data_IF_414051037755
#
_entry.id   IF_414051037755
#
_cell.length_a   1.000
_cell.length_b   1.000
_cell.length_c   1.000
_cell.angle_alpha   90.00
_cell.angle_beta   90.00
_cell.angle_gamma   90.00
#
_symmetry.space_group_name_H-M   'P 1'
#
loop_
_entity.id
_entity.type
_entity.pdbx_description
1 polymer ?
2 non-polymer ?
3 water ?
#
# COMPACT_ATOMS: atom_id res chain seq x y z
N UNK A 1 -12.99 -20.88 22.30
CA UNK A 1 -11.61 -20.43 21.99
C UNK A 1 -11.62 -19.13 21.20
N UNK A 2 -10.74 -18.21 21.55
CA UNK A 2 -10.65 -16.93 20.88
C UNK A 2 -9.47 -16.94 19.93
N UNK A 3 -9.67 -16.42 18.72
CA UNK A 3 -8.63 -16.36 17.70
C UNK A 3 -8.32 -14.91 17.34
N UNK A 4 -7.93 -14.15 18.34
CA UNK A 4 -7.61 -12.74 18.17
C UNK A 4 -6.49 -12.54 17.16
N UNK A 5 -6.74 -11.69 16.16
CA UNK A 5 -5.73 -11.45 15.13
C UNK A 5 -5.90 -12.34 13.92
N UNK A 6 -6.65 -13.44 14.10
CA UNK A 6 -6.92 -14.39 13.03
C UNK A 6 -5.68 -15.00 12.36
N UNK A 7 -4.58 -15.10 13.10
CA UNK A 7 -3.37 -15.67 12.50
C UNK A 7 -3.58 -17.10 12.03
N UNK A 8 -3.18 -17.37 10.79
CA UNK A 8 -3.32 -18.70 10.23
C UNK A 8 -4.72 -19.09 9.79
N UNK A 9 -5.69 -18.22 10.01
CA UNK A 9 -7.06 -18.52 9.59
C UNK A 9 -7.24 -18.24 8.10
N UNK A 10 -7.64 -19.27 7.36
CA UNK A 10 -7.86 -19.15 5.94
C UNK A 10 -9.31 -18.71 5.73
N UNK A 11 -9.49 -17.47 5.26
CA UNK A 11 -10.83 -16.95 5.05
C UNK A 11 -11.38 -17.14 3.64
N UNK A 12 -10.56 -17.70 2.75
CA UNK A 12 -11.00 -17.92 1.38
C UNK A 12 -9.96 -18.69 0.57
N UNK A 13 -10.34 -19.07 -0.65
CA UNK A 13 -9.45 -19.74 -1.57
C UNK A 13 -9.10 -18.66 -2.58
N UNK A 14 -7.85 -18.61 -3.01
CA UNK A 14 -7.45 -17.60 -3.99
C UNK A 14 -6.38 -18.14 -4.94
N UNK A 15 -6.50 -17.73 -6.21
CA UNK A 15 -5.48 -18.09 -7.18
C UNK A 15 -4.64 -16.87 -7.61
N UNK A 16 -4.85 -15.74 -6.90
CA UNK A 16 -4.17 -14.50 -7.27
C UNK A 16 -2.70 -14.46 -6.84
N UNK A 17 -2.43 -14.82 -5.59
CA UNK A 17 -1.07 -14.71 -5.08
C UNK A 17 -0.70 -15.76 -4.04
N UNK A 18 0.51 -16.29 -4.18
CA UNK A 18 1.01 -17.27 -3.22
C UNK A 18 2.10 -16.59 -2.41
N UNK A 19 1.88 -16.54 -1.09
CA UNK A 19 2.82 -15.94 -0.17
C UNK A 19 3.51 -17.04 0.62
N UNK A 20 4.79 -17.26 0.36
CA UNK A 20 5.55 -18.29 1.05
C UNK A 20 6.33 -17.62 2.18
N UNK A 21 5.71 -17.54 3.36
CA UNK A 21 6.35 -16.91 4.50
C UNK A 21 7.56 -17.66 5.05
N UNK A 22 7.57 -18.98 4.88
CA UNK A 22 8.68 -19.78 5.39
C UNK A 22 9.97 -19.56 4.60
N UNK A 23 9.88 -19.53 3.28
CA UNK A 23 11.05 -19.33 2.43
C UNK A 23 11.24 -17.90 1.92
N UNK A 24 10.37 -17.00 2.36
CA UNK A 24 10.48 -15.61 1.92
C UNK A 24 10.32 -15.41 0.43
N UNK A 25 9.28 -16.00 -0.15
CA UNK A 25 9.02 -15.85 -1.57
C UNK A 25 7.61 -15.34 -1.79
N UNK A 26 7.43 -14.55 -2.85
CA UNK A 26 6.12 -14.00 -3.19
C UNK A 26 5.91 -14.21 -4.68
N UNK A 27 4.71 -14.66 -5.04
CA UNK A 27 4.39 -14.92 -6.44
C UNK A 27 3.05 -14.33 -6.83
N UNK A 28 2.96 -13.79 -8.04
CA UNK A 28 1.70 -13.26 -8.57
C UNK A 28 1.26 -14.30 -9.59
N UNK A 29 0.15 -14.98 -9.30
CA UNK A 29 -0.35 -16.02 -10.19
C UNK A 29 0.75 -16.93 -10.71
N UNK A 30 1.64 -17.35 -9.82
CA UNK A 30 2.72 -18.26 -10.20
C UNK A 30 4.08 -17.69 -10.58
N UNK A 31 4.13 -16.39 -10.89
CA UNK A 31 5.39 -15.76 -11.28
C UNK A 31 6.02 -15.02 -10.10
N UNK A 32 7.32 -15.22 -9.87
CA UNK A 32 8.04 -14.54 -8.78
C UNK A 32 7.90 -13.04 -8.93
N UNK A 33 7.57 -12.35 -7.84
CA UNK A 33 7.39 -10.91 -7.87
C UNK A 33 8.63 -10.14 -8.37
N UNK A 34 9.83 -10.61 -8.03
CA UNK A 34 11.03 -9.90 -8.49
C UNK A 34 11.22 -10.01 -9.99
N UNK A 35 10.73 -11.08 -10.60
CA UNK A 35 10.84 -11.21 -12.04
C UNK A 35 10.02 -10.12 -12.70
N UNK A 36 8.79 -9.94 -12.20
CA UNK A 36 7.91 -8.90 -12.74
C UNK A 36 8.46 -7.51 -12.44
N UNK A 37 8.91 -7.29 -11.22
CA UNK A 37 9.43 -5.98 -10.83
C UNK A 37 10.61 -5.56 -11.73
N UNK A 38 11.37 -6.55 -12.17
CA UNK A 38 12.53 -6.31 -13.01
C UNK A 38 12.21 -6.21 -14.50
N UNK A 39 11.38 -7.13 -14.99
CA UNK A 39 11.06 -7.20 -16.41
C UNK A 39 9.73 -6.64 -16.90
N UNK A 40 8.80 -6.38 -15.98
CA UNK A 40 7.48 -5.90 -16.40
C UNK A 40 7.28 -4.40 -16.24
N UNK A 41 6.03 -3.98 -16.34
CA UNK A 41 5.63 -2.58 -16.21
C UNK A 41 4.35 -2.58 -15.39
N UNK A 42 3.93 -1.40 -14.94
CA UNK A 42 2.71 -1.30 -14.15
C UNK A 42 1.52 -1.90 -14.91
N UNK A 43 1.30 -1.42 -16.13
CA UNK A 43 0.18 -1.92 -16.92
C UNK A 43 0.23 -3.41 -17.23
N UNK A 44 1.42 -3.92 -17.55
CA UNK A 44 1.52 -5.35 -17.87
C UNK A 44 1.25 -6.24 -16.67
N UNK A 45 1.79 -5.89 -15.50
CA UNK A 45 1.56 -6.71 -14.31
C UNK A 45 0.12 -6.56 -13.82
N UNK A 46 -0.44 -5.36 -13.95
CA UNK A 46 -1.82 -5.13 -13.53
C UNK A 46 -2.74 -5.97 -14.42
N UNK A 47 -2.41 -6.01 -15.71
CA UNK A 47 -3.19 -6.79 -16.66
C UNK A 47 -3.15 -8.25 -16.22
N UNK A 48 -1.95 -8.71 -15.89
CA UNK A 48 -1.73 -10.09 -15.46
C UNK A 48 -2.53 -10.42 -14.20
N UNK A 49 -2.55 -9.50 -13.24
CA UNK A 49 -3.28 -9.72 -12.01
C UNK A 49 -4.80 -9.78 -12.23
N UNK A 50 -5.32 -8.88 -13.06
CA UNK A 50 -6.76 -8.83 -13.33
C UNK A 50 -7.28 -9.88 -14.32
N UNK A 51 -6.51 -10.16 -15.37
CA UNK A 51 -6.94 -11.11 -16.39
C UNK A 51 -6.43 -12.54 -16.27
N UNK A 52 -5.40 -12.75 -15.46
CA UNK A 52 -4.87 -14.09 -15.28
C UNK A 52 -3.89 -14.62 -16.30
N UNK A 53 -3.46 -13.77 -17.23
CA UNK A 53 -2.50 -14.19 -18.24
C UNK A 53 -1.68 -12.99 -18.71
N UNK A 54 -0.46 -13.25 -19.16
CA UNK A 54 0.39 -12.16 -19.66
C UNK A 54 -0.22 -11.74 -20.99
N UNK A 55 -0.35 -10.43 -21.22
CA UNK A 55 -0.92 -9.92 -22.47
C UNK A 55 0.01 -10.01 -23.68
N UNK A 56 -0.59 -10.19 -24.86
CA UNK A 56 0.18 -10.25 -26.08
C UNK A 56 0.54 -8.79 -26.41
N UNK A 57 1.36 -8.59 -27.42
CA UNK A 57 1.77 -7.24 -27.80
C UNK A 57 0.57 -6.32 -28.04
N UNK A 58 -0.39 -6.79 -28.82
CA UNK A 58 -1.57 -5.98 -29.13
C UNK A 58 -2.47 -5.79 -27.89
N UNK A 59 -2.61 -6.82 -27.07
CA UNK A 59 -3.43 -6.69 -25.87
C UNK A 59 -2.85 -5.64 -24.93
N UNK A 60 -1.54 -5.69 -24.72
CA UNK A 60 -0.89 -4.72 -23.84
C UNK A 60 -1.03 -3.31 -24.39
N UNK A 61 -0.84 -3.18 -25.71
CA UNK A 61 -0.95 -1.88 -26.36
C UNK A 61 -2.34 -1.29 -26.15
N UNK A 62 -3.36 -2.10 -26.39
CA UNK A 62 -4.74 -1.67 -26.22
C UNK A 62 -5.07 -1.40 -24.75
N UNK A 63 -4.53 -2.21 -23.86
CA UNK A 63 -4.77 -2.03 -22.44
C UNK A 63 -4.11 -0.75 -21.94
N UNK A 64 -2.94 -0.43 -22.47
CA UNK A 64 -2.25 0.80 -22.06
C UNK A 64 -3.04 2.01 -22.52
N UNK A 65 -3.61 1.94 -23.71
CA UNK A 65 -4.41 3.06 -24.22
C UNK A 65 -5.69 3.22 -23.40
N UNK A 66 -6.22 2.09 -22.92
CA UNK A 66 -7.45 2.10 -22.12
C UNK A 66 -7.20 2.81 -20.79
N UNK A 67 -6.17 2.37 -20.07
CA UNK A 67 -5.86 3.00 -18.79
C UNK A 67 -5.55 4.48 -18.99
N UNK A 68 -4.83 4.80 -20.06
CA UNK A 68 -4.47 6.19 -20.35
C UNK A 68 -5.70 7.04 -20.65
N UNK A 69 -6.75 6.41 -21.15
CA UNK A 69 -7.97 7.11 -21.49
C UNK A 69 -8.88 7.30 -20.25
N UNK A 70 -8.51 6.66 -19.15
CA UNK A 70 -9.28 6.74 -17.90
C UNK A 70 -8.65 7.60 -16.80
N UNK A 71 -7.66 8.41 -17.15
CA UNK A 71 -6.97 9.24 -16.17
C UNK A 71 -7.62 10.55 -15.74
N UNK A 72 -8.71 10.93 -16.40
CA UNK A 72 -9.37 12.20 -16.07
C UNK A 72 -10.32 12.19 -14.88
N UNK A 73 -10.35 13.31 -14.18
CA UNK A 73 -11.26 13.48 -13.05
C UNK A 73 -12.44 14.28 -13.61
N UNK A 74 -13.67 13.95 -13.19
CA UNK A 74 -14.85 14.66 -13.69
C UNK A 74 -14.72 16.15 -13.37
N UNK A 75 -15.35 17.00 -14.19
CA UNK A 75 -15.28 18.44 -14.00
C UNK A 75 -15.73 18.86 -12.60
N UNK A 76 -16.73 18.17 -12.07
CA UNK A 76 -17.26 18.50 -10.74
C UNK A 76 -16.23 18.22 -9.65
N UNK A 77 -15.44 17.17 -9.83
CA UNK A 77 -14.41 16.83 -8.85
C UNK A 77 -13.40 17.95 -8.78
N UNK A 78 -13.08 18.52 -9.93
CA UNK A 78 -12.13 19.61 -9.99
C UNK A 78 -12.66 20.80 -9.20
N UNK A 79 -13.97 21.00 -9.27
CA UNK A 79 -14.57 22.11 -8.53
C UNK A 79 -14.38 21.94 -7.04
N UNK A 80 -14.55 20.72 -6.56
CA UNK A 80 -14.39 20.40 -5.15
C UNK A 80 -12.94 20.57 -4.70
N UNK A 81 -12.00 20.16 -5.56
CA UNK A 81 -10.58 20.26 -5.24
C UNK A 81 -10.15 21.64 -4.77
N UNK A 82 -10.58 22.67 -5.50
CA UNK A 82 -10.16 24.04 -5.19
C UNK A 82 -10.85 24.64 -3.95
N UNK A 83 -11.71 23.82 -3.28
CA UNK A 83 -12.34 24.29 -2.05
C UNK A 83 -11.91 23.45 -0.83
N UNK A 84 -10.94 22.52 -1.09
CA UNK A 84 -10.43 21.66 0.00
C UNK A 84 -9.27 22.32 0.74
N UNK A 85 -9.06 21.91 2.00
CA UNK A 85 -7.95 22.47 2.77
C UNK A 85 -6.69 22.00 2.04
N UNK A 86 -5.58 22.71 2.19
CA UNK A 86 -4.34 22.34 1.52
C UNK A 86 -3.40 21.52 2.39
N UNK A 87 -3.89 21.04 3.54
CA UNK A 87 -3.03 20.28 4.43
C UNK A 87 -3.59 18.89 4.75
N UNK A 88 -4.34 18.30 3.82
CA UNK A 88 -4.90 16.98 4.04
C UNK A 88 -3.87 15.88 3.79
N UNK A 89 -4.07 14.73 4.43
CA UNK A 89 -3.20 13.58 4.23
C UNK A 89 -3.67 12.98 2.90
N UNK A 90 -2.73 12.55 2.06
CA UNK A 90 -3.10 12.00 0.76
C UNK A 90 -4.05 10.81 0.76
N UNK A 91 -3.98 9.95 1.77
CA UNK A 91 -4.90 8.81 1.84
C UNK A 91 -6.32 9.35 1.96
N UNK A 92 -6.50 10.40 2.75
CA UNK A 92 -7.81 11.00 2.93
C UNK A 92 -8.29 11.67 1.65
N UNK A 93 -7.37 12.26 0.90
CA UNK A 93 -7.69 12.91 -0.36
C UNK A 93 -8.28 11.85 -1.30
N UNK A 94 -7.66 10.68 -1.32
CA UNK A 94 -8.14 9.58 -2.16
C UNK A 94 -9.56 9.18 -1.75
N UNK A 95 -9.82 9.09 -0.45
CA UNK A 95 -11.14 8.72 0.04
C UNK A 95 -12.20 9.67 -0.51
N UNK A 96 -11.92 10.96 -0.37
CA UNK A 96 -12.83 12.00 -0.83
C UNK A 96 -13.20 11.85 -2.29
N UNK A 97 -12.21 11.78 -3.16
CA UNK A 97 -12.50 11.72 -4.59
C UNK A 97 -13.11 10.38 -5.03
N UNK A 98 -12.93 9.31 -4.21
CA UNK A 98 -13.56 8.04 -4.57
C UNK A 98 -15.01 7.97 -4.09
N UNK A 99 -15.40 8.98 -3.28
CA UNK A 99 -16.73 8.97 -2.67
C UNK A 99 -17.68 9.98 -3.32
N UNK A 100 -17.24 10.57 -4.45
CA UNK A 100 -18.14 11.47 -5.16
C UNK A 100 -18.76 10.77 -6.39
N UNK A 101 -19.77 9.91 -6.08
CA UNK A 101 -20.43 9.12 -7.13
C UNK A 101 -19.41 8.46 -8.07
N UNK A 109 -15.95 -8.48 -14.65
CA UNK A 109 -16.53 -8.02 -15.90
C UNK A 109 -16.71 -6.49 -15.90
N UNK A 110 -17.91 -6.04 -15.48
CA UNK A 110 -18.12 -4.62 -15.30
C UNK A 110 -17.38 -4.12 -14.05
N UNK A 111 -17.37 -5.01 -13.04
CA UNK A 111 -16.61 -4.73 -11.82
C UNK A 111 -15.12 -4.58 -12.14
N UNK A 112 -14.63 -5.41 -13.06
CA UNK A 112 -13.23 -5.34 -13.45
C UNK A 112 -12.99 -4.05 -14.24
N UNK A 113 -13.95 -3.66 -15.06
CA UNK A 113 -13.82 -2.44 -15.85
C UNK A 113 -13.76 -1.27 -14.87
N UNK A 114 -14.57 -1.36 -13.82
CA UNK A 114 -14.61 -0.33 -12.79
C UNK A 114 -13.26 -0.26 -12.07
N UNK A 115 -12.69 -1.43 -11.79
CA UNK A 115 -11.41 -1.51 -11.09
C UNK A 115 -10.32 -0.85 -11.95
N UNK A 116 -10.34 -1.15 -13.24
CA UNK A 116 -9.37 -0.59 -14.17
C UNK A 116 -9.44 0.94 -14.20
N UNK A 117 -10.67 1.46 -14.24
CA UNK A 117 -10.85 2.92 -14.29
C UNK A 117 -10.41 3.61 -13.00
N UNK A 118 -10.78 3.05 -11.85
CA UNK A 118 -10.40 3.66 -10.58
C UNK A 118 -8.87 3.66 -10.41
N UNK A 119 -8.23 2.55 -10.76
CA UNK A 119 -6.77 2.47 -10.65
C UNK A 119 -6.10 3.50 -11.55
N UNK A 120 -6.67 3.70 -12.74
CA UNK A 120 -6.11 4.65 -13.71
C UNK A 120 -6.13 6.10 -13.23
N UNK A 121 -7.12 6.46 -12.41
CA UNK A 121 -7.24 7.83 -11.93
C UNK A 121 -6.51 8.15 -10.62
N UNK A 122 -6.06 7.12 -9.89
CA UNK A 122 -5.37 7.33 -8.62
C UNK A 122 -4.23 8.37 -8.70
N UNK A 123 -3.30 8.22 -9.66
CA UNK A 123 -2.20 9.18 -9.79
C UNK A 123 -2.64 10.62 -10.08
N UNK A 124 -3.75 10.76 -10.80
CA UNK A 124 -4.26 12.08 -11.13
C UNK A 124 -4.75 12.76 -9.86
N UNK A 125 -5.44 12.00 -9.02
CA UNK A 125 -5.95 12.54 -7.75
C UNK A 125 -4.78 13.05 -6.92
N UNK A 126 -3.75 12.22 -6.78
CA UNK A 126 -2.57 12.59 -5.99
C UNK A 126 -1.80 13.76 -6.59
N UNK A 127 -1.53 13.70 -7.89
CA UNK A 127 -0.78 14.76 -8.55
C UNK A 127 -1.52 16.10 -8.49
N UNK A 128 -2.81 16.08 -8.80
CA UNK A 128 -3.61 17.30 -8.76
C UNK A 128 -3.62 17.94 -7.38
N UNK A 129 -3.79 17.13 -6.35
CA UNK A 129 -3.83 17.68 -5.00
C UNK A 129 -2.46 18.24 -4.61
N UNK A 130 -1.41 17.57 -5.07
CA UNK A 130 -0.05 18.01 -4.79
C UNK A 130 0.17 19.41 -5.38
N UNK A 131 -0.13 19.55 -6.68
CA UNK A 131 0.03 20.83 -7.37
C UNK A 131 -0.84 21.91 -6.72
N UNK A 132 -2.09 21.56 -6.46
CA UNK A 132 -3.04 22.47 -5.83
C UNK A 132 -2.55 22.94 -4.46
N UNK A 133 -2.22 21.98 -3.60
CA UNK A 133 -1.77 22.30 -2.24
C UNK A 133 -0.55 23.22 -2.23
N UNK A 134 0.25 23.18 -3.30
CA UNK A 134 1.44 24.00 -3.38
C UNK A 134 1.26 25.24 -4.26
N UNK A 135 0.01 25.53 -4.62
CA UNK A 135 -0.29 26.69 -5.45
C UNK A 135 0.28 26.69 -6.84
N UNK A 136 0.51 25.51 -7.41
CA UNK A 136 1.04 25.40 -8.75
C UNK A 136 -0.06 25.06 -9.75
N UNK A 137 0.17 25.37 -11.02
CA UNK A 137 -0.82 25.08 -12.05
C UNK A 137 -0.90 23.57 -12.24
N UNK A 138 -2.10 23.05 -12.49
CA UNK A 138 -2.28 21.63 -12.70
C UNK A 138 -1.59 21.22 -13.99
N UNK A 139 -1.10 19.99 -14.02
CA UNK A 139 -0.46 19.44 -15.21
C UNK A 139 -1.36 18.28 -15.59
N UNK A 140 -2.12 18.46 -16.67
CA UNK A 140 -3.08 17.46 -17.13
C UNK A 140 -2.40 16.14 -17.55
N UNK A 141 -3.12 15.02 -17.43
CA UNK A 141 -2.57 13.72 -17.80
C UNK A 141 -2.21 13.73 -19.29
N UNK A 142 -1.09 13.12 -19.64
CA UNK A 142 -0.66 13.05 -21.04
C UNK A 142 -0.90 11.64 -21.56
N UNK A 143 -1.73 11.52 -22.59
CA UNK A 143 -2.06 10.21 -23.12
C UNK A 143 -0.91 9.51 -23.83
N UNK A 144 0.16 10.25 -24.15
CA UNK A 144 1.31 9.64 -24.82
C UNK A 144 2.32 9.06 -23.82
N UNK A 145 2.02 9.18 -22.53
CA UNK A 145 2.91 8.66 -21.48
C UNK A 145 2.32 7.44 -20.76
N UNK A 146 3.19 6.60 -20.22
CA UNK A 146 2.75 5.40 -19.50
C UNK A 146 2.15 5.81 -18.14
N UNK A 147 1.51 4.86 -17.46
CA UNK A 147 0.89 5.12 -16.16
C UNK A 147 1.86 5.76 -15.16
N UNK A 148 3.04 5.18 -15.00
CA UNK A 148 4.03 5.69 -14.06
C UNK A 148 4.73 6.94 -14.59
N UNK A 149 5.12 6.94 -15.87
CA UNK A 149 5.76 8.11 -16.47
C UNK A 149 4.87 9.32 -16.27
N UNK A 150 3.58 9.14 -16.57
CA UNK A 150 2.61 10.20 -16.46
C UNK A 150 2.44 10.72 -15.03
N UNK A 151 2.48 9.81 -14.06
CA UNK A 151 2.33 10.23 -12.68
C UNK A 151 3.47 11.16 -12.33
N UNK A 152 4.69 10.74 -12.68
CA UNK A 152 5.86 11.55 -12.40
C UNK A 152 5.79 12.90 -13.09
N UNK A 153 5.26 12.92 -14.32
CA UNK A 153 5.15 14.17 -15.06
C UNK A 153 4.08 15.10 -14.50
N UNK A 154 2.94 14.56 -14.06
CA UNK A 154 1.88 15.39 -13.50
C UNK A 154 2.34 15.97 -12.17
N UNK A 155 3.30 15.30 -11.54
CA UNK A 155 3.84 15.73 -10.25
C UNK A 155 4.90 16.81 -10.40
N UNK A 156 5.91 16.53 -11.23
CA UNK A 156 7.03 17.44 -11.40
C UNK A 156 7.23 18.10 -12.75
N UNK A 157 6.35 17.81 -13.71
CA UNK A 157 6.48 18.41 -15.03
C UNK A 157 7.76 18.05 -15.78
N UNK A 158 8.34 16.90 -15.46
CA UNK A 158 9.56 16.47 -16.11
C UNK A 158 9.67 14.94 -16.13
N UNK A 159 10.52 14.42 -16.99
CA UNK A 159 10.73 12.98 -17.09
C UNK A 159 12.17 12.64 -16.76
N UNK A 160 12.34 11.57 -15.97
CA UNK A 160 13.65 11.15 -15.52
C UNK A 160 13.78 9.63 -15.49
N UNK A 161 15.01 9.14 -15.61
CA UNK A 161 15.30 7.71 -15.59
C UNK A 161 14.88 7.05 -14.28
N UNK A 162 14.83 7.85 -13.21
CA UNK A 162 14.43 7.36 -11.89
C UNK A 162 13.05 6.73 -11.93
N UNK A 163 12.29 7.05 -12.97
CA UNK A 163 10.95 6.53 -13.14
C UNK A 163 10.92 5.00 -13.10
N UNK A 164 11.94 4.38 -13.68
CA UNK A 164 12.06 2.92 -13.71
C UNK A 164 12.08 2.31 -12.29
N UNK A 165 12.75 3.01 -11.37
CA UNK A 165 12.85 2.54 -10.00
C UNK A 165 11.48 2.61 -9.33
N UNK A 166 10.76 3.70 -9.57
CA UNK A 166 9.42 3.87 -9.01
C UNK A 166 8.48 2.78 -9.55
N UNK A 167 8.60 2.49 -10.84
CA UNK A 167 7.75 1.47 -11.45
C UNK A 167 8.00 0.09 -10.82
N UNK A 168 9.27 -0.25 -10.62
CA UNK A 168 9.59 -1.54 -9.99
C UNK A 168 8.97 -1.58 -8.59
N UNK A 169 9.05 -0.46 -7.88
CA UNK A 169 8.48 -0.38 -6.53
C UNK A 169 6.98 -0.62 -6.55
N UNK A 170 6.28 0.01 -7.48
CA UNK A 170 4.83 -0.18 -7.56
C UNK A 170 4.50 -1.66 -7.79
N UNK A 171 5.19 -2.28 -8.73
CA UNK A 171 4.96 -3.68 -9.05
C UNK A 171 5.14 -4.55 -7.80
N UNK A 172 6.19 -4.29 -7.03
CA UNK A 172 6.44 -5.05 -5.80
C UNK A 172 5.34 -4.89 -4.76
N UNK A 173 4.64 -3.76 -4.80
CA UNK A 173 3.59 -3.46 -3.83
C UNK A 173 2.15 -3.70 -4.29
N UNK A 174 1.96 -4.16 -5.53
CA UNK A 174 0.61 -4.37 -6.02
C UNK A 174 -0.24 -5.39 -5.28
N UNK A 175 0.37 -6.45 -4.79
CA UNK A 175 -0.42 -7.50 -4.17
C UNK A 175 0.31 -8.40 -3.16
N UNK A 176 -0.41 -8.81 -2.11
CA UNK A 176 0.16 -9.73 -1.13
C UNK A 176 -0.84 -10.46 -0.23
N UNK A 177 -1.63 -11.32 -0.84
CA UNK A 177 -2.59 -12.14 -0.11
C UNK A 177 -3.59 -11.35 0.74
N UNK A 178 -3.99 -11.90 1.88
CA UNK A 178 -4.97 -11.25 2.73
C UNK A 178 -4.42 -10.41 3.87
N UNK A 179 -3.71 -9.34 3.51
CA UNK A 179 -3.15 -8.43 4.50
C UNK A 179 -4.31 -7.61 5.05
N UNK A 180 -4.06 -6.82 6.09
CA UNK A 180 -5.12 -6.03 6.71
C UNK A 180 -5.97 -5.17 5.77
N UNK A 181 -5.35 -4.45 4.84
CA UNK A 181 -6.12 -3.60 3.93
C UNK A 181 -6.92 -4.43 2.92
N UNK A 182 -6.33 -5.50 2.39
CA UNK A 182 -7.05 -6.34 1.45
C UNK A 182 -8.21 -7.01 2.20
N UNK A 183 -7.97 -7.38 3.46
CA UNK A 183 -9.01 -8.01 4.25
C UNK A 183 -10.15 -7.05 4.52
N UNK A 184 -9.82 -5.79 4.78
CA UNK A 184 -10.85 -4.76 5.04
C UNK A 184 -11.73 -4.63 3.79
N UNK A 185 -11.10 -4.62 2.62
CA UNK A 185 -11.84 -4.51 1.37
C UNK A 185 -12.76 -5.72 1.20
N UNK A 186 -12.29 -6.89 1.61
CA UNK A 186 -13.08 -8.11 1.48
C UNK A 186 -14.28 -8.13 2.43
N UNK A 187 -14.07 -7.68 3.66
CA UNK A 187 -15.17 -7.64 4.63
C UNK A 187 -16.28 -6.74 4.08
N UNK A 188 -15.89 -5.57 3.58
CA UNK A 188 -16.86 -4.64 3.02
C UNK A 188 -17.48 -5.24 1.75
N UNK A 189 -16.65 -5.84 0.91
CA UNK A 189 -17.14 -6.44 -0.33
C UNK A 189 -18.12 -7.59 -0.08
N UNK A 190 -17.94 -8.30 1.04
CA UNK A 190 -18.80 -9.45 1.36
C UNK A 190 -20.28 -9.05 1.62
N UNK A 191 -20.50 -7.75 1.88
CA UNK A 191 -21.88 -7.27 2.08
C UNK A 191 -22.57 -6.85 0.74
N UNK A 192 -21.79 -7.04 -0.33
CA UNK A 192 -22.09 -6.69 -1.70
C UNK A 192 -22.09 -5.18 -1.91
N UNK A 193 -21.32 -4.47 -1.04
CA UNK A 193 -21.24 -3.03 -1.20
C UNK A 193 -20.49 -2.71 -2.48
N UNK A 194 -20.48 -1.44 -2.89
CA UNK A 194 -19.81 -1.03 -4.12
C UNK A 194 -18.28 -1.08 -4.02
N UNK A 195 -17.63 -1.14 -5.18
CA UNK A 195 -16.17 -1.21 -5.23
C UNK A 195 -15.47 -0.03 -4.56
N UNK A 196 -16.04 1.17 -4.70
CA UNK A 196 -15.42 2.35 -4.09
C UNK A 196 -15.41 2.22 -2.57
N UNK A 197 -16.51 1.73 -2.00
CA UNK A 197 -16.61 1.54 -0.57
C UNK A 197 -15.54 0.56 -0.09
N UNK A 198 -15.34 -0.52 -0.83
CA UNK A 198 -14.34 -1.51 -0.46
C UNK A 198 -12.96 -0.85 -0.43
N UNK A 199 -12.66 -0.08 -1.47
CA UNK A 199 -11.37 0.60 -1.58
C UNK A 199 -11.15 1.63 -0.47
N UNK A 200 -12.17 2.43 -0.17
CA UNK A 200 -12.05 3.45 0.87
C UNK A 200 -11.76 2.82 2.23
N UNK A 201 -12.32 1.64 2.49
CA UNK A 201 -12.05 0.96 3.74
C UNK A 201 -10.63 0.44 3.75
N UNK A 202 -10.19 -0.10 2.61
CA UNK A 202 -8.84 -0.63 2.47
C UNK A 202 -7.83 0.50 2.70
N UNK A 203 -8.13 1.67 2.15
CA UNK A 203 -7.26 2.83 2.30
C UNK A 203 -7.09 3.16 3.79
N UNK A 204 -8.20 3.12 4.52
CA UNK A 204 -8.15 3.42 5.95
C UNK A 204 -7.24 2.47 6.70
N UNK A 205 -7.28 1.20 6.33
CA UNK A 205 -6.43 0.18 6.98
C UNK A 205 -4.97 0.35 6.58
N UNK A 206 -4.72 0.61 5.30
CA UNK A 206 -3.35 0.76 4.81
C UNK A 206 -2.66 1.93 5.50
N UNK A 207 -3.46 2.95 5.86
CA UNK A 207 -2.98 4.17 6.51
C UNK A 207 -2.38 3.93 7.90
N UNK A 208 -2.84 2.90 8.59
CA UNK A 208 -2.35 2.61 9.93
C UNK A 208 -0.85 2.37 10.05
N UNK A 209 -0.23 2.81 11.16
CA UNK A 209 1.19 2.67 11.44
C UNK A 209 1.64 1.20 11.56
N UNK A 210 0.66 0.34 11.91
CA UNK A 210 0.95 -1.09 11.99
C UNK A 210 0.77 -1.80 10.65
N UNK A 211 0.48 -0.98 9.61
CA UNK A 211 0.33 -1.53 8.27
C UNK A 211 1.13 -0.68 7.27
N UNK A 212 0.46 -0.21 6.20
CA UNK A 212 1.22 0.58 5.21
C UNK A 212 1.81 1.87 5.80
N UNK A 213 1.10 2.43 6.79
CA UNK A 213 1.52 3.68 7.40
C UNK A 213 2.90 3.62 8.04
N UNK A 214 3.43 2.42 8.26
CA UNK A 214 4.75 2.28 8.85
C UNK A 214 5.77 2.94 7.92
N UNK A 215 5.45 3.01 6.64
CA UNK A 215 6.35 3.64 5.67
C UNK A 215 6.57 5.12 5.98
N UNK A 216 5.54 5.79 6.49
CA UNK A 216 5.66 7.21 6.82
C UNK A 216 6.38 7.40 8.15
N UNK A 217 6.40 6.36 8.97
CA UNK A 217 7.07 6.43 10.27
C UNK A 217 8.56 6.11 10.21
N UNK A 218 8.97 5.42 9.13
CA UNK A 218 10.37 5.01 9.07
C UNK A 218 11.37 6.18 8.98
N UNK A 219 11.18 7.09 8.01
CA UNK A 219 12.07 8.22 7.89
C UNK A 219 12.34 8.95 9.23
N UNK A 220 11.27 9.30 9.98
CA UNK A 220 11.43 9.99 11.27
C UNK A 220 12.16 9.12 12.30
N UNK A 221 11.91 7.81 12.22
CA UNK A 221 12.55 6.88 13.14
C UNK A 221 14.04 6.82 12.83
N UNK A 222 14.37 6.76 11.53
CA UNK A 222 15.77 6.73 11.11
C UNK A 222 16.48 7.99 11.59
N UNK A 223 15.81 9.14 11.47
CA UNK A 223 16.39 10.40 11.89
C UNK A 223 16.53 10.45 13.42
N UNK A 224 15.59 9.81 14.11
CA UNK A 224 15.62 9.77 15.57
C UNK A 224 16.87 8.99 15.99
N UNK A 225 17.20 7.94 15.24
CA UNK A 225 18.38 7.14 15.53
C UNK A 225 19.60 8.02 15.26
N UNK A 226 19.53 8.79 14.17
CA UNK A 226 20.60 9.71 13.84
C UNK A 226 21.75 9.22 13.00
N UNK A 227 22.33 8.09 13.37
CA UNK A 227 23.45 7.55 12.61
C UNK A 227 23.69 6.09 12.91
N UNK A 228 24.56 5.47 12.11
CA UNK A 228 24.90 4.08 12.26
C UNK A 228 25.52 3.80 13.63
N UNK A 229 26.18 4.79 14.22
CA UNK A 229 26.83 4.62 15.51
C UNK A 229 25.84 4.49 16.67
N UNK A 230 24.63 4.99 16.47
CA UNK A 230 23.62 4.98 17.52
C UNK A 230 22.56 3.89 17.39
N UNK A 231 22.69 3.03 16.38
CA UNK A 231 21.73 1.96 16.15
C UNK A 231 21.58 1.00 17.34
N UNK A 232 22.68 0.44 17.81
CA UNK A 232 22.63 -0.49 18.94
C UNK A 232 21.84 0.06 20.13
N UNK A 233 22.17 1.28 20.54
CA UNK A 233 21.50 1.92 21.67
C UNK A 233 20.00 2.10 21.44
N UNK A 234 19.63 2.49 20.23
CA UNK A 234 18.22 2.70 19.90
C UNK A 234 17.43 1.40 19.98
N UNK A 235 18.00 0.33 19.40
CA UNK A 235 17.33 -0.96 19.40
C UNK A 235 17.15 -1.49 20.82
N UNK A 236 18.19 -1.42 21.63
CA UNK A 236 18.10 -1.89 23.01
C UNK A 236 17.03 -1.11 23.78
N UNK A 237 16.96 0.19 23.52
CA UNK A 237 15.98 1.05 24.16
C UNK A 237 14.56 0.61 23.77
N UNK A 238 14.39 0.29 22.48
CA UNK A 238 13.09 -0.17 21.98
C UNK A 238 12.65 -1.46 22.65
N UNK A 239 13.59 -2.37 22.85
CA UNK A 239 13.29 -3.64 23.48
C UNK A 239 12.81 -3.44 24.92
N UNK A 240 13.50 -2.55 25.64
CA UNK A 240 13.15 -2.25 27.03
C UNK A 240 11.78 -1.60 27.14
N UNK A 241 11.50 -0.64 26.26
CA UNK A 241 10.23 0.07 26.28
C UNK A 241 9.13 -0.69 25.54
N UNK A 242 9.50 -1.80 24.91
CA UNK A 242 8.54 -2.59 24.15
C UNK A 242 7.96 -1.71 23.05
N UNK A 243 8.82 -0.90 22.45
CA UNK A 243 8.41 0.00 21.37
C UNK A 243 8.55 -0.75 20.05
N UNK A 244 7.54 -0.66 19.20
CA UNK A 244 7.55 -1.33 17.91
C UNK A 244 8.56 -0.68 16.98
N UNK A 245 9.50 -1.46 16.46
CA UNK A 245 10.49 -0.95 15.51
C UNK A 245 9.86 -0.95 14.13
N UNK A 246 9.57 0.24 13.61
CA UNK A 246 8.95 0.38 12.29
C UNK A 246 9.83 -0.16 11.16
N UNK A 247 9.22 -0.77 10.16
CA UNK A 247 9.98 -1.30 9.05
C UNK A 247 10.45 -2.73 9.27
N UNK A 248 10.17 -3.28 10.43
CA UNK A 248 10.55 -4.66 10.75
C UNK A 248 9.36 -5.47 11.22
N UNK A 249 9.46 -6.80 11.07
CA UNK A 249 8.40 -7.68 11.50
C UNK A 249 7.35 -7.94 10.44
N UNK A 250 6.66 -9.07 10.57
CA UNK A 250 5.62 -9.43 9.63
C UNK A 250 4.81 -10.59 10.20
N UNK A 251 3.54 -10.64 9.80
CA UNK A 251 2.64 -11.70 10.26
C UNK A 251 2.97 -13.03 9.56
N UNK A 252 3.37 -12.95 8.29
CA UNK A 252 3.63 -14.16 7.51
C UNK A 252 5.10 -14.49 7.24
N UNK A 253 5.87 -13.53 6.76
CA UNK A 253 7.28 -13.79 6.53
C UNK A 253 7.96 -14.14 7.85
N UNK A 254 8.62 -15.32 7.85
CA UNK A 254 9.45 -15.71 8.99
C UNK A 254 10.94 -15.48 8.71
N UNK A 255 11.20 -14.73 7.62
CA UNK A 255 12.56 -14.41 7.23
C UNK A 255 12.57 -13.12 6.41
N UNK A 256 13.53 -12.91 5.52
CA UNK A 256 13.56 -11.71 4.71
C UNK A 256 12.32 -11.56 3.81
N UNK A 257 11.90 -10.31 3.63
CA UNK A 257 10.77 -9.96 2.79
C UNK A 257 11.43 -9.73 1.42
N UNK A 258 11.11 -10.57 0.41
CA UNK A 258 11.70 -10.43 -0.93
C UNK A 258 11.59 -9.05 -1.55
N UNK A 259 10.50 -8.34 -1.24
CA UNK A 259 10.30 -6.99 -1.77
C UNK A 259 11.30 -6.04 -1.11
N UNK A 260 11.57 -6.24 0.18
CA UNK A 260 12.52 -5.41 0.91
C UNK A 260 13.92 -5.64 0.34
N UNK A 261 14.25 -6.91 0.08
CA UNK A 261 15.54 -7.27 -0.47
C UNK A 261 15.75 -6.60 -1.83
N UNK A 262 14.72 -6.67 -2.67
CA UNK A 262 14.79 -6.07 -4.00
C UNK A 262 15.03 -4.56 -3.87
N UNK A 263 14.21 -3.87 -3.08
CA UNK A 263 14.36 -2.43 -2.90
C UNK A 263 15.67 -2.05 -2.22
N UNK A 264 16.20 -2.91 -1.35
CA UNK A 264 17.46 -2.60 -0.71
C UNK A 264 18.55 -2.56 -1.79
N UNK A 265 18.46 -3.47 -2.76
CA UNK A 265 19.43 -3.51 -3.84
C UNK A 265 19.29 -2.26 -4.70
N UNK A 266 18.06 -1.84 -4.95
CA UNK A 266 17.80 -0.64 -5.75
C UNK A 266 18.52 0.55 -5.12
N UNK A 267 18.34 0.73 -3.81
CA UNK A 267 18.97 1.82 -3.09
C UNK A 267 20.49 1.68 -3.09
N UNK A 268 20.97 0.46 -2.91
CA UNK A 268 22.41 0.22 -2.89
C UNK A 268 23.03 0.61 -4.23
N UNK A 269 22.31 0.35 -5.30
CA UNK A 269 22.81 0.64 -6.64
C UNK A 269 22.60 2.08 -7.09
N UNK A 270 21.56 2.75 -6.59
CA UNK A 270 21.28 4.12 -7.01
C UNK A 270 21.40 5.22 -5.97
N UNK A 271 21.27 4.88 -4.69
CA UNK A 271 21.39 5.89 -3.63
C UNK A 271 22.20 5.34 -2.45
N UNK A 272 23.40 4.81 -2.71
CA UNK A 272 24.27 4.24 -1.67
C UNK A 272 24.72 5.23 -0.60
N UNK A 273 24.73 6.51 -0.97
CA UNK A 273 25.19 7.55 -0.06
C UNK A 273 24.08 8.28 0.69
N UNK A 274 22.84 7.81 0.52
CA UNK A 274 21.72 8.39 1.23
C UNK A 274 21.91 8.12 2.73
N UNK A 275 21.88 9.18 3.53
CA UNK A 275 22.03 9.05 4.98
C UNK A 275 20.94 8.12 5.53
N UNK A 276 19.73 8.29 5.02
CA UNK A 276 18.61 7.45 5.45
C UNK A 276 18.90 5.98 5.16
N UNK A 277 19.38 5.71 3.94
CA UNK A 277 19.68 4.35 3.57
C UNK A 277 20.77 3.75 4.45
N UNK A 278 21.82 4.52 4.71
CA UNK A 278 22.92 4.04 5.55
C UNK A 278 22.41 3.62 6.92
N UNK A 279 21.55 4.44 7.50
CA UNK A 279 21.00 4.13 8.83
C UNK A 279 20.12 2.88 8.78
N UNK A 280 19.24 2.82 7.78
CA UNK A 280 18.34 1.68 7.64
C UNK A 280 19.11 0.38 7.42
N UNK A 281 20.18 0.46 6.65
CA UNK A 281 21.01 -0.71 6.37
C UNK A 281 21.71 -1.18 7.64
N UNK A 282 22.17 -0.22 8.44
CA UNK A 282 22.86 -0.55 9.68
C UNK A 282 21.87 -1.14 10.69
N UNK A 283 20.64 -0.64 10.67
CA UNK A 283 19.60 -1.12 11.57
C UNK A 283 19.33 -2.59 11.26
N UNK A 284 19.26 -2.93 9.97
CA UNK A 284 19.02 -4.30 9.56
C UNK A 284 20.19 -5.17 10.00
N UNK A 285 21.41 -4.68 9.77
CA UNK A 285 22.60 -5.43 10.14
C UNK A 285 22.60 -5.80 11.62
N UNK A 286 22.30 -4.82 12.47
CA UNK A 286 22.30 -5.07 13.91
C UNK A 286 21.21 -6.03 14.37
N UNK A 287 19.99 -5.80 13.87
CA UNK A 287 18.86 -6.62 14.26
C UNK A 287 18.96 -8.06 13.77
N UNK A 288 19.36 -8.24 12.51
CA UNK A 288 19.49 -9.58 11.97
C UNK A 288 20.73 -10.33 12.49
N UNK A 289 21.88 -9.66 12.56
CA UNK A 289 23.10 -10.32 13.04
C UNK A 289 22.97 -10.75 14.50
N UNK A 290 22.24 -9.98 15.30
CA UNK A 290 22.04 -10.31 16.70
C UNK A 290 20.76 -11.12 16.91
N UNK A 291 20.09 -11.46 15.82
CA UNK A 291 18.85 -12.24 15.86
C UNK A 291 17.83 -11.67 16.83
N UNK A 292 17.76 -10.33 16.88
CA UNK A 292 16.83 -9.66 17.77
C UNK A 292 15.38 -9.98 17.43
N UNK A 293 14.71 -10.67 18.35
CA UNK A 293 13.31 -11.06 18.18
C UNK A 293 13.04 -11.87 16.91
N UNK A 294 14.09 -12.34 16.28
CA UNK A 294 13.97 -13.11 15.05
C UNK A 294 13.14 -12.35 14.01
N UNK A 295 13.27 -11.03 13.97
CA UNK A 295 12.53 -10.23 12.99
C UNK A 295 13.45 -9.72 11.89
N UNK A 296 12.86 -9.44 10.73
CA UNK A 296 13.63 -8.96 9.59
C UNK A 296 12.95 -7.73 8.99
N UNK A 297 13.65 -7.04 8.07
CA UNK A 297 13.05 -5.86 7.46
C UNK A 297 11.85 -6.25 6.61
N UNK A 298 10.82 -5.42 6.59
CA UNK A 298 9.69 -5.68 5.72
C UNK A 298 9.79 -4.57 4.66
N UNK A 299 8.99 -4.65 3.61
CA UNK A 299 9.06 -3.69 2.52
C UNK A 299 9.00 -2.21 2.92
N UNK A 300 8.30 -1.88 4.01
CA UNK A 300 8.16 -0.50 4.44
C UNK A 300 9.48 0.20 4.79
N UNK A 301 10.48 -0.57 5.22
CA UNK A 301 11.77 0.00 5.60
C UNK A 301 12.47 0.66 4.42
N UNK A 302 12.52 -0.02 3.29
CA UNK A 302 13.20 0.51 2.12
C UNK A 302 12.34 1.23 1.10
N UNK A 303 11.05 0.89 1.04
CA UNK A 303 10.18 1.59 0.09
C UNK A 303 10.13 3.05 0.51
N UNK A 304 10.04 3.30 1.81
CA UNK A 304 9.98 4.67 2.33
C UNK A 304 11.24 5.44 1.99
N UNK A 305 12.41 4.80 2.13
CA UNK A 305 13.67 5.47 1.81
C UNK A 305 13.73 5.79 0.31
N UNK A 306 13.29 4.86 -0.53
CA UNK A 306 13.30 5.09 -1.96
C UNK A 306 12.39 6.27 -2.32
N UNK A 307 11.16 6.26 -1.79
CA UNK A 307 10.22 7.34 -2.09
C UNK A 307 10.79 8.70 -1.67
N UNK A 308 11.47 8.72 -0.54
CA UNK A 308 12.08 9.95 -0.06
C UNK A 308 13.15 10.42 -1.05
N UNK A 309 14.04 9.50 -1.42
CA UNK A 309 15.12 9.85 -2.34
C UNK A 309 14.60 10.23 -3.73
N UNK A 310 13.39 9.71 -4.08
CA UNK A 310 12.82 10.05 -5.40
C UNK A 310 12.13 11.42 -5.38
N UNK A 311 12.03 12.02 -4.17
CA UNK A 311 11.52 13.39 -4.08
C UNK A 311 10.00 13.49 -3.71
N UNK A 312 9.36 12.42 -3.24
CA UNK A 312 7.95 12.48 -2.88
C UNK A 312 7.74 12.90 -1.42
N UNK A 313 6.64 13.62 -1.14
CA UNK A 313 6.34 14.08 0.22
C UNK A 313 6.05 12.86 1.11
N UNK A 314 6.52 12.90 2.34
CA UNK A 314 6.34 11.78 3.27
C UNK A 314 4.86 11.43 3.50
N UNK A 315 3.98 12.45 3.51
CA UNK A 315 2.58 12.15 3.77
C UNK A 315 1.85 11.61 2.52
N UNK A 316 2.65 11.30 1.47
CA UNK A 316 2.10 10.63 0.30
C UNK A 316 2.60 9.18 0.16
N UNK A 317 3.58 8.80 1.03
CA UNK A 317 4.16 7.46 0.95
C UNK A 317 3.08 6.34 0.99
N UNK A 318 2.13 6.43 1.93
CA UNK A 318 1.09 5.41 2.01
C UNK A 318 0.20 5.46 0.76
N UNK A 319 -0.01 6.65 0.22
CA UNK A 319 -0.84 6.80 -0.98
C UNK A 319 -0.12 6.19 -2.19
N UNK A 320 1.21 6.23 -2.17
CA UNK A 320 1.99 5.64 -3.27
C UNK A 320 1.84 4.13 -3.21
N UNK A 321 1.80 3.61 -1.99
CA UNK A 321 1.61 2.18 -1.75
C UNK A 321 0.25 1.82 -2.33
N UNK A 322 -0.76 2.63 -1.99
CA UNK A 322 -2.13 2.39 -2.46
C UNK A 322 -2.27 2.46 -3.98
N UNK A 323 -1.53 3.37 -4.60
CA UNK A 323 -1.57 3.55 -6.05
C UNK A 323 -1.30 2.22 -6.74
N UNK A 324 -0.47 1.40 -6.09
CA UNK A 324 -0.15 0.09 -6.63
C UNK A 324 -1.10 -0.98 -6.06
N UNK A 325 -1.21 -1.02 -4.75
CA UNK A 325 -2.02 -2.07 -4.09
C UNK A 325 -3.51 -2.03 -4.47
N UNK A 326 -4.01 -0.92 -5.02
CA UNK A 326 -5.41 -0.87 -5.42
C UNK A 326 -5.67 -1.98 -6.45
N UNK A 327 -4.65 -2.34 -7.21
CA UNK A 327 -4.75 -3.41 -8.20
C UNK A 327 -5.04 -4.73 -7.48
N UNK A 328 -4.27 -5.00 -6.44
CA UNK A 328 -4.47 -6.22 -5.68
C UNK A 328 -5.79 -6.23 -4.94
N UNK A 329 -6.13 -5.10 -4.33
CA UNK A 329 -7.39 -4.99 -3.58
C UNK A 329 -8.57 -5.35 -4.48
N UNK A 330 -8.64 -4.70 -5.65
CA UNK A 330 -9.74 -4.94 -6.58
C UNK A 330 -9.74 -6.37 -7.15
N UNK A 331 -8.56 -6.92 -7.41
CA UNK A 331 -8.47 -8.28 -7.94
C UNK A 331 -9.12 -9.24 -6.94
N UNK A 332 -8.79 -9.05 -5.66
CA UNK A 332 -9.36 -9.88 -4.61
C UNK A 332 -10.86 -9.70 -4.46
N UNK A 333 -11.33 -8.46 -4.45
CA UNK A 333 -12.77 -8.21 -4.33
C UNK A 333 -13.51 -8.95 -5.45
N UNK A 334 -13.04 -8.78 -6.68
CA UNK A 334 -13.65 -9.43 -7.84
C UNK A 334 -13.69 -10.96 -7.68
N UNK A 335 -12.56 -11.55 -7.32
CA UNK A 335 -12.47 -12.98 -7.14
C UNK A 335 -13.40 -13.45 -6.03
N UNK A 336 -13.32 -12.80 -4.87
CA UNK A 336 -14.15 -13.18 -3.73
C UNK A 336 -15.66 -13.14 -3.98
N UNK A 337 -16.16 -12.03 -4.52
CA UNK A 337 -17.61 -11.93 -4.71
C UNK A 337 -18.16 -12.85 -5.82
N UNK A 338 -17.25 -13.42 -6.64
CA UNK A 338 -17.72 -14.34 -7.68
C UNK A 338 -18.42 -15.57 -7.07
N UNK A 339 -18.07 -15.80 -5.80
CA UNK A 339 -18.74 -16.77 -4.95
C UNK A 339 -18.77 -16.23 -3.51
N UNK A 340 -19.54 -15.16 -3.35
CA UNK A 340 -19.66 -14.44 -2.11
C UNK A 340 -20.17 -15.15 -0.86
N UNK A 341 -19.68 -14.66 0.27
CA UNK A 341 -20.06 -15.16 1.57
C UNK A 341 -19.87 -14.00 2.55
N UNK A 342 -20.97 -13.59 3.19
CA UNK A 342 -20.90 -12.51 4.16
C UNK A 342 -19.88 -12.87 5.23
N UNK A 343 -19.02 -11.93 5.62
CA UNK A 343 -18.04 -12.16 6.67
C UNK A 343 -18.64 -11.55 7.92
N UNK A 344 -19.02 -12.42 8.86
CA UNK A 344 -19.66 -11.98 10.09
C UNK A 344 -19.27 -12.90 11.24
N UNK A 345 -18.18 -12.57 11.95
CA UNK A 345 -17.72 -13.38 13.07
C UNK A 345 -18.47 -12.99 14.34
N UNK A 346 -17.86 -13.26 15.49
CA UNK A 346 -18.47 -12.91 16.76
C UNK A 346 -17.39 -12.71 17.81
N UNK A 347 -17.79 -12.65 19.07
CA UNK A 347 -16.84 -12.44 20.15
C UNK A 347 -17.22 -13.29 21.34
N UNK A 348 -16.36 -13.28 22.35
CA UNK A 348 -16.62 -14.00 23.58
C UNK A 348 -17.10 -12.91 24.53
N UNK A 349 -18.33 -13.02 25.02
CA UNK A 349 -18.85 -12.00 25.92
C UNK A 349 -18.30 -12.16 27.33
N UNK A 350 -17.67 -11.10 27.83
CA UNK A 350 -17.11 -11.10 29.17
C UNK A 350 -17.69 -9.98 30.04
N UNK A 351 -18.79 -9.39 29.57
CA UNK A 351 -19.43 -8.31 30.31
C UNK A 351 -20.42 -8.77 31.36
N UNK A 352 -21.12 -7.82 32.02
CA UNK A 352 -22.11 -8.13 33.04
C UNK A 352 -23.38 -8.77 32.48
N UNK A 353 -24.13 -9.43 33.35
CA UNK A 353 -25.36 -10.09 32.95
C UNK A 353 -26.50 -9.66 33.86
N UNK A 354 -27.72 -9.77 33.34
CA UNK A 354 -28.93 -9.42 34.10
C UNK A 354 -28.84 -8.09 34.83
N UNK A 355 -28.57 -7.02 34.08
CA UNK A 355 -28.47 -5.69 34.66
C UNK A 355 -29.82 -5.00 34.46
N UNK A 356 -30.33 -4.40 35.53
CA UNK A 356 -31.62 -3.72 35.46
C UNK A 356 -31.47 -2.25 35.13
N UNK A 357 -32.46 -1.70 34.44
CA UNK A 357 -32.46 -0.29 34.10
C UNK A 357 -33.00 0.45 35.31
N UNK A 358 -32.12 1.16 36.01
CA UNK A 358 -32.51 1.90 37.19
C UNK A 358 -32.97 3.31 36.82
N UNK A 359 -34.18 3.72 37.24
CA UNK A 359 -34.63 5.07 36.91
C UNK A 359 -33.60 6.06 37.41
N UNK A 360 -33.29 7.05 36.59
CA UNK A 360 -32.27 8.04 36.91
C UNK A 360 -32.28 8.62 38.32
N UNK A 361 -33.46 8.85 38.88
CA UNK A 361 -33.55 9.42 40.23
C UNK A 361 -33.07 8.48 41.35
N UNK A 362 -32.91 7.20 41.05
CA UNK A 362 -32.46 6.24 42.05
C UNK A 362 -31.03 5.78 41.86
N UNK A 363 -30.32 6.39 40.92
CA UNK A 363 -28.95 5.99 40.64
C UNK A 363 -27.91 6.49 41.64
N UNK A 364 -26.96 5.62 41.97
CA UNK A 364 -25.89 5.94 42.92
C UNK A 364 -25.16 7.22 42.53
N UNK A 365 -25.27 8.24 43.38
CA UNK A 365 -24.62 9.52 43.13
C UNK A 365 -23.13 9.42 43.43
#
# INVERSE_FOLDING_TARGET
MIQKGLEGVKICESSICYLDGINGRLYYRGIPVEELAEKSTFEETAYFLWYGKLPTKSELEEFKRKMADYRELPAEALGILYHLPKNLHYIDVLKIFLSIHGSMDGNDEDLREKAIRVASVFPTILAYYYRYSKGKELIRPRKDLSHVENFYYMMFGERNEKIRLLESAFILLMEQDINASTFAALVIASTLSDLYSCIVGALGALKGPLHGGASEKVPPMLEEIGSEDRVEEFVQKCLKEKRKIMGFGHRVYKTYDPRAVFLKRVLQEHFPDSKLFRIASKLEEYIVSNKIKNIYPNVDLYSSVLFEELGFPRNMFTALFATARVVGWTAHVIEYVSDNKLIRPTSEYVGPMDVEYIPIERRDENG
#
